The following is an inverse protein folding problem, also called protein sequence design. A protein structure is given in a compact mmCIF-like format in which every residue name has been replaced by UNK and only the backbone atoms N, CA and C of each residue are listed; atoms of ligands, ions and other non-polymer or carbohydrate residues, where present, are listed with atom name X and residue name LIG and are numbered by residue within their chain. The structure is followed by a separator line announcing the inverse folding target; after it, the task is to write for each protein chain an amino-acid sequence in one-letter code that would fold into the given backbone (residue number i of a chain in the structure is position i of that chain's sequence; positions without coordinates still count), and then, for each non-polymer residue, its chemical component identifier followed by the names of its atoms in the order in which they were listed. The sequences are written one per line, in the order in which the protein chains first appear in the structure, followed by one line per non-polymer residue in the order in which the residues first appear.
data_IF_763952630879
#
_entry.id   IF_763952630879
#
_cell.length_a   1.000
_cell.length_b   1.000
_cell.length_c   1.000
_cell.angle_alpha   90.00
_cell.angle_beta   90.00
_cell.angle_gamma   90.00
#
_symmetry.space_group_name_H-M   'P 1'
#
loop_
_entity.id
_entity.type
_entity.pdbx_description
1 polymer ?
#
# COMPACT_ATOMS: atom_id res chain seq x y z
N UNK A 1 24.44 -58.51 14.65
CA UNK A 1 25.73 -58.71 14.37
C UNK A 1 25.22 -58.21 12.75
N UNK A 2 24.71 -58.73 12.05
CA UNK A 2 24.57 -58.58 10.54
C UNK A 2 23.99 -57.92 10.50
N UNK A 3 22.48 -57.68 11.42
CA UNK A 3 21.65 -56.16 11.02
C UNK A 3 22.55 -55.02 11.47
N UNK A 4 23.98 -55.18 12.03
CA UNK A 4 24.44 -53.81 12.25
C UNK A 4 25.08 -53.50 11.56
N UNK A 5 25.74 -54.49 10.61
CA UNK A 5 26.43 -53.73 9.93
C UNK A 5 26.00 -53.13 8.39
N UNK A 6 24.75 -53.73 8.53
CA UNK A 6 23.77 -53.05 7.41
C UNK A 6 23.56 -51.84 7.63
N UNK A 7 22.88 -51.63 8.75
CA UNK A 7 22.46 -50.09 8.81
C UNK A 7 23.74 -49.12 9.05
N UNK A 8 25.22 -49.54 9.32
CA UNK A 8 26.49 -48.65 8.95
C UNK A 8 26.41 -47.98 7.43
N UNK A 9 26.48 -49.21 6.89
CA UNK A 9 26.30 -49.35 5.14
C UNK A 9 25.17 -48.35 4.59
N UNK A 10 24.19 -48.32 5.02
CA UNK A 10 22.81 -47.78 4.52
C UNK A 10 22.14 -46.56 5.34
N UNK A 11 22.74 -46.25 6.74
CA UNK A 11 21.83 -45.78 7.49
C UNK A 11 22.05 -44.35 7.38
N UNK A 12 23.20 -43.51 6.69
CA UNK A 12 23.26 -41.84 6.08
C UNK A 12 22.43 -41.22 4.85
N UNK A 13 21.83 -42.73 4.08
CA UNK A 13 21.22 -41.70 2.51
C UNK A 13 19.74 -41.71 2.64
N UNK A 14 18.96 -41.75 3.98
CA UNK A 14 17.53 -41.67 3.74
C UNK A 14 17.45 -39.82 4.19
N UNK A 15 18.22 -39.40 4.93
CA UNK A 15 18.47 -37.90 5.01
C UNK A 15 18.61 -36.97 3.34
N UNK A 16 19.94 -37.21 2.83
CA UNK A 16 20.20 -37.21 1.43
C UNK A 16 19.26 -37.21 0.78
N UNK A 17 18.87 -38.35 0.49
CA UNK A 17 17.84 -38.38 -0.73
C UNK A 17 16.70 -37.86 -0.41
N UNK A 18 15.93 -37.75 0.35
CA UNK A 18 15.00 -36.67 0.77
C UNK A 18 15.33 -35.30 0.72
N UNK A 19 16.47 -34.77 0.75
CA UNK A 19 17.26 -33.08 0.92
C UNK A 19 17.19 -33.22 -0.56
N UNK A 20 17.47 -33.85 -1.12
CA UNK A 20 17.81 -34.10 -3.10
C UNK A 20 16.40 -34.11 -3.67
N UNK A 21 15.48 -34.57 -3.05
CA UNK A 21 14.29 -35.29 -3.55
C UNK A 21 13.94 -33.81 -3.52
N UNK A 22 13.72 -33.32 -2.43
CA UNK A 22 13.24 -31.76 -2.08
C UNK A 22 13.61 -30.94 -3.13
N UNK A 23 14.78 -30.76 -3.26
CA UNK A 23 15.25 -29.66 -4.89
C UNK A 23 14.70 -29.83 -6.32
N UNK A 24 14.03 -31.39 -6.51
CA UNK A 24 13.21 -31.71 -8.01
C UNK A 24 11.83 -32.03 -7.25
N UNK A 25 11.37 -32.14 -6.40
CA UNK A 25 9.99 -32.16 -6.16
C UNK A 25 9.52 -31.05 -4.70
N UNK A 26 9.00 -30.23 -4.92
CA UNK A 26 8.16 -29.33 -3.99
C UNK A 26 7.45 -30.07 -2.69
N UNK A 27 8.04 -29.96 -1.59
CA UNK A 27 7.58 -30.55 -0.59
C UNK A 27 6.20 -30.15 0.13
N UNK A 28 5.16 -30.79 -0.12
CA UNK A 28 3.61 -30.64 -0.43
C UNK A 28 3.13 -29.97 0.73
N UNK A 29 3.72 -30.32 2.19
CA UNK A 29 3.67 -29.63 3.18
C UNK A 29 3.69 -28.12 3.51
N UNK A 30 5.22 -27.95 2.92
CA UNK A 30 5.68 -26.50 2.77
C UNK A 30 5.13 -25.54 1.64
N UNK A 31 4.40 -26.33 0.87
CA UNK A 31 3.41 -25.54 -0.10
C UNK A 31 2.27 -25.05 0.00
N UNK A 32 1.62 -26.02 1.08
CA UNK A 32 0.73 -26.18 1.74
C UNK A 32 0.34 -24.59 2.48
N UNK A 33 1.29 -24.98 3.54
CA UNK A 33 1.62 -23.54 4.36
C UNK A 33 1.94 -22.14 3.57
N UNK A 34 2.46 -22.38 2.68
CA UNK A 34 2.70 -20.77 2.01
C UNK A 34 1.79 -20.25 1.44
N UNK A 35 0.50 -21.77 1.06
CA UNK A 35 -0.38 -21.02 0.67
C UNK A 35 -1.38 -20.51 1.31
N UNK A 36 -1.34 -21.31 2.51
CA UNK A 36 -2.61 -21.12 3.91
C UNK A 36 -1.93 -19.45 4.49
N UNK A 37 -0.65 -19.53 4.32
CA UNK A 37 -0.18 -18.16 4.86
C UNK A 37 -0.53 -16.77 3.59
N UNK A 38 -0.42 -17.02 2.47
CA UNK A 38 -0.73 -16.31 1.38
C UNK A 38 -2.36 -15.78 1.53
N UNK A 39 -3.39 -17.08 1.86
CA UNK A 39 -4.55 -17.06 1.91
C UNK A 39 -5.06 -15.95 2.85
N UNK A 40 -4.42 -16.50 4.43
CA UNK A 40 -4.53 -15.64 5.62
C UNK A 40 -4.24 -14.11 4.91
N UNK A 41 -2.85 -13.90 4.38
CA UNK A 41 -2.92 -12.30 4.55
C UNK A 41 -3.54 -12.05 3.66
N UNK A 42 -3.96 -12.04 2.25
CA UNK A 42 -4.96 -11.63 1.70
C UNK A 42 -6.73 -11.27 2.35
N UNK A 43 -6.94 -12.60 3.12
CA UNK A 43 -8.11 -12.24 4.16
C UNK A 43 -8.22 -10.95 5.02
N UNK A 44 -7.26 -11.06 5.56
CA UNK A 44 -6.75 -9.99 6.88
C UNK A 44 -6.46 -8.39 5.99
N UNK A 45 -6.15 -8.42 4.59
CA UNK A 45 -6.01 -7.44 4.19
C UNK A 45 -7.23 -6.87 3.74
N UNK A 46 -8.16 -8.02 3.07
CA UNK A 46 -9.68 -8.13 2.33
C UNK A 46 -10.48 -7.59 4.04
N UNK A 47 -10.12 -7.98 4.95
CA UNK A 47 -10.64 -7.61 6.54
C UNK A 47 -10.57 -6.47 6.64
N UNK A 48 -9.46 -6.15 6.58
CA UNK A 48 -9.32 -4.14 6.38
C UNK A 48 -9.80 -3.09 6.04
N UNK A 49 -9.96 -3.38 4.46
CA UNK A 49 -9.91 -2.77 3.45
C UNK A 49 -11.93 -2.92 3.93
N UNK A 50 -12.43 -3.86 4.16
CA UNK A 50 -14.04 -4.06 4.69
C UNK A 50 -14.51 -3.36 5.98
N UNK A 51 -13.09 -2.93 6.55
CA UNK A 51 -13.72 -3.04 8.33
C UNK A 51 -14.57 -1.65 8.01
N UNK A 52 -15.82 -1.66 7.41
CA UNK A 52 -16.95 -0.63 7.39
C UNK A 52 -16.54 0.00 8.91
N UNK A 53 -15.77 1.00 8.92
CA UNK A 53 -16.11 1.91 10.36
C UNK A 53 -17.67 2.47 10.39
N UNK A 54 -18.17 1.49 11.34
CA UNK A 54 -19.21 1.42 11.88
C UNK A 54 -19.68 2.73 11.98
N UNK A 55 -19.96 3.28 11.25
CA UNK A 55 -20.95 5.05 11.24
C UNK A 55 -21.96 4.71 11.46
N UNK A 56 -22.48 4.76 12.62
CA UNK A 56 -24.19 5.11 12.89
C UNK A 56 -24.74 5.35 11.79
N UNK A 57 -26.26 5.82 11.88
CA UNK A 57 -27.13 6.42 11.24
C UNK A 57 -26.92 8.26 11.43
N UNK A 58 -27.01 8.17 12.98
CA UNK A 58 -26.69 9.40 13.45
C UNK A 58 -25.46 10.27 12.74
N UNK A 59 -24.30 9.41 13.08
CA UNK A 59 -22.79 9.73 12.67
C UNK A 59 -23.00 10.30 10.92
N UNK A 60 -23.70 9.56 10.12
CA UNK A 60 -23.97 9.96 8.61
C UNK A 60 -24.38 11.51 8.34
N UNK A 61 -25.67 11.19 9.25
CA UNK A 61 -26.79 12.46 9.23
C UNK A 61 -25.94 13.48 9.71
N UNK A 62 -25.19 13.72 10.84
CA UNK A 62 -24.40 15.05 11.23
C UNK A 62 -23.20 15.34 10.20
N UNK A 63 -22.62 14.55 10.06
CA UNK A 63 -21.59 14.30 8.55
C UNK A 63 -22.04 14.96 7.51
N UNK A 64 -23.12 14.95 7.22
CA UNK A 64 -24.02 15.42 6.07
C UNK A 64 -24.43 16.65 6.46
N UNK A 65 -25.03 17.05 7.69
CA UNK A 65 -25.12 18.29 8.16
C UNK A 65 -24.26 19.38 8.24
N UNK A 66 -22.70 18.77 8.75
CA UNK A 66 -21.44 19.49 8.71
C UNK A 66 -20.84 19.32 7.11
N UNK A 67 -21.73 19.01 6.13
CA UNK A 67 -21.05 19.19 4.72
C UNK A 67 -22.39 20.20 3.88
N UNK A 68 -23.23 20.60 4.32
CA UNK A 68 -23.86 21.31 3.60
C UNK A 68 -23.78 22.55 3.65
N UNK A 69 -22.61 22.78 3.89
CA UNK A 69 -22.72 24.63 4.56
C UNK A 69 -21.96 25.13 2.97
N UNK A 70 -20.88 24.10 2.80
CA UNK A 70 -19.93 24.64 1.57
C UNK A 70 -20.85 24.61 0.00
N UNK A 71 -21.84 23.61 -0.32
CA UNK A 71 -22.82 23.61 -1.45
C UNK A 71 -24.04 24.53 -1.15
N UNK A 72 -24.47 24.99 0.32
CA UNK A 72 -25.21 26.16 0.45
C UNK A 72 -25.07 27.07 0.15
N UNK A 73 -23.07 27.31 0.34
CA UNK A 73 -23.21 28.77 0.06
C UNK A 73 -23.04 29.43 -1.37
N UNK A 74 -22.47 28.18 -2.26
CA UNK A 74 -22.46 28.41 -3.84
C UNK A 74 -24.07 28.19 -4.21
N UNK A 75 -25.00 27.73 -3.57
CA UNK A 75 -26.47 27.64 -4.24
C UNK A 75 -26.80 28.96 -3.63
N UNK A 76 -26.70 29.53 -2.54
CA UNK A 76 -27.35 31.09 -2.02
C UNK A 76 -26.61 31.82 -2.95
N UNK A 77 -25.49 31.51 -3.50
CA UNK A 77 -24.74 33.18 -4.22
C UNK A 77 -25.56 32.80 -5.39
N UNK A 78 -25.99 31.31 -6.29
CA UNK A 78 -26.51 31.51 -6.97
C UNK A 78 -27.82 31.95 -7.30
N UNK A 79 -28.51 31.34 -6.10
CA UNK A 79 -29.50 32.15 -5.94
C UNK A 79 -30.09 33.40 -5.52
N UNK A 80 -29.01 34.48 -5.30
CA UNK A 80 -28.91 35.87 -5.05
C UNK A 80 -29.17 36.73 -6.13
N UNK A 81 -28.35 35.65 -7.06
CA UNK A 81 -28.37 36.58 -8.53
C UNK A 81 -29.66 36.15 -9.06
N UNK A 82 -30.25 35.14 -9.12
CA UNK A 82 -31.51 34.58 -10.00
C UNK A 82 -32.84 35.46 -9.34
N UNK A 83 -32.83 35.47 -7.73
CA UNK A 83 -33.92 36.54 -6.91
C UNK A 83 -33.72 37.96 -7.66
N UNK A 84 -32.48 38.16 -7.44
CA UNK A 84 -32.16 39.77 -8.65
C UNK A 84 -33.14 40.16 -9.70
N UNK A 85 -32.61 38.82 -11.01
CA UNK A 85 -33.16 38.39 -11.81
C UNK A 85 -34.88 38.33 -11.99
N UNK A 86 -35.55 38.09 -11.19
CA UNK A 86 -36.58 37.71 -10.80
C UNK A 86 -37.86 38.32 -10.41
N UNK A 87 -37.12 39.29 -9.19
CA UNK A 87 -38.09 39.93 -8.60
C UNK A 87 -37.31 41.20 -7.89
N UNK A 88 -36.70 42.26 -8.55
CA UNK A 88 -35.08 43.16 -8.61
C UNK A 88 -35.97 44.37 -7.45
N UNK A 89 -37.13 44.72 -7.36
CA UNK A 89 -37.38 45.62 -5.83
C UNK A 89 -37.64 44.81 -4.60
N UNK A 90 -38.21 43.43 -4.86
CA UNK A 90 -38.41 42.84 -3.42
C UNK A 90 -36.48 42.77 -3.17
N UNK A 91 -35.27 42.72 -4.18
CA UNK A 91 -34.22 42.16 -3.81
C UNK A 91 -33.39 43.48 -3.26
N UNK A 92 -33.95 44.87 -3.76
CA UNK A 92 -33.17 45.83 -4.05
C UNK A 92 -34.00 46.89 -2.42
N UNK A 93 -35.25 46.23 -2.08
CA UNK A 93 -35.63 46.62 -0.27
C UNK A 93 -34.94 45.85 0.81
N UNK A 94 -34.37 44.54 0.42
CA UNK A 94 -33.66 43.79 1.43
C UNK A 94 -31.82 44.32 1.10
N UNK A 95 -31.49 44.81 -0.05
CA UNK A 95 -30.17 44.93 -0.13
C UNK A 95 -30.21 46.49 0.67
N UNK A 96 -30.68 47.69 0.87
CA UNK A 96 -31.55 48.59 1.49
C UNK A 96 -31.52 48.02 2.71
N UNK A 97 -31.58 46.72 3.27
CA UNK A 97 -31.46 46.93 5.19
C UNK A 97 -30.40 46.36 5.00
N UNK A 98 -29.82 46.03 4.43
CA UNK A 98 -28.21 44.90 4.17
C UNK A 98 -27.55 46.34 4.50
N UNK A 99 -27.58 47.87 4.13
CA UNK A 99 -26.89 48.81 3.57
C UNK A 99 -26.21 49.14 4.96
N UNK A 100 -27.55 49.13 5.98
CA UNK A 100 -27.99 49.47 7.26
C UNK A 100 -26.78 48.99 8.33
N UNK A 101 -26.59 47.84 8.04
CA UNK A 101 -25.80 46.34 8.71
C UNK A 101 -24.67 47.61 9.33
N UNK A 102 -24.18 47.56 10.73
CA UNK A 102 -22.70 48.06 11.03
C UNK A 102 -21.60 47.35 10.83
N UNK A 103 -20.56 48.06 10.27
CA UNK A 103 -19.13 47.69 9.95
C UNK A 103 -18.71 46.30 10.69
N UNK A 104 -18.83 46.83 12.32
CA UNK A 104 -18.49 45.96 13.34
C UNK A 104 -18.92 44.41 13.11
N UNK A 105 -20.40 44.24 12.51
CA UNK A 105 -21.02 42.92 12.89
C UNK A 105 -20.88 42.15 11.68
N UNK A 106 -20.02 42.94 10.33
CA UNK A 106 -19.37 42.26 9.48
C UNK A 106 -17.95 41.77 9.85
N UNK A 107 -17.44 42.15 10.78
CA UNK A 107 -16.10 41.82 10.73
C UNK A 107 -16.23 40.56 11.73
N UNK A 108 -17.50 40.55 12.70
CA UNK A 108 -18.09 39.46 13.23
C UNK A 108 -18.52 37.90 12.78
N UNK A 109 -19.19 38.64 11.62
CA UNK A 109 -19.61 37.56 11.08
C UNK A 109 -18.49 36.58 9.98
N UNK A 110 -17.56 37.70 9.75
CA UNK A 110 -16.21 37.23 8.94
C UNK A 110 -15.41 36.64 10.04
N UNK A 111 -15.58 36.79 10.88
CA UNK A 111 -14.61 36.08 12.23
C UNK A 111 -15.05 35.09 12.81
N UNK A 112 -16.61 34.69 12.64
CA UNK A 112 -17.00 33.48 13.10
C UNK A 112 -16.83 32.34 12.02
N UNK A 113 -17.22 32.65 10.68
CA UNK A 113 -17.00 32.09 10.05
C UNK A 113 -15.32 31.47 9.17
N UNK A 114 -14.74 32.43 9.41
CA UNK A 114 -13.30 31.91 9.63
C UNK A 114 -12.62 30.93 10.51
N UNK A 115 -13.14 31.18 11.79
CA UNK A 115 -12.94 30.38 12.96
C UNK A 115 -13.79 29.01 12.82
N UNK A 116 -14.90 28.71 12.32
CA UNK A 116 -15.59 27.58 11.83
C UNK A 116 -15.00 27.02 10.51
N UNK A 117 -14.45 27.79 10.18
CA UNK A 117 -14.14 26.80 8.36
C UNK A 117 -12.72 26.52 9.00
N UNK A 118 -11.99 27.33 8.99
CA UNK A 118 -10.75 27.53 9.83
C UNK A 118 -9.80 26.36 10.84
N UNK A 119 -10.83 26.25 12.06
CA UNK A 119 -10.76 24.96 12.78
C UNK A 119 -11.18 23.34 12.27
N UNK A 120 -12.23 23.67 11.18
CA UNK A 120 -12.27 22.20 10.46
C UNK A 120 -11.55 22.21 9.72
N UNK A 121 -11.38 23.01 8.88
CA UNK A 121 -9.47 22.95 8.11
C UNK A 121 -8.29 21.91 8.28
N UNK A 122 -8.04 22.36 9.79
CA UNK A 122 -7.03 22.82 10.70
C UNK A 122 -7.49 20.65 11.07
N UNK A 123 -8.52 20.06 11.21
CA UNK A 123 -8.11 18.76 11.43
C UNK A 123 -8.13 17.70 10.24
N UNK A 124 -8.67 18.24 9.32
CA UNK A 124 -8.06 17.45 7.60
C UNK A 124 -6.77 17.95 7.70
N UNK A 125 -6.02 18.72 7.85
CA UNK A 125 -4.51 18.72 8.17
C UNK A 125 -3.70 17.77 8.94
N UNK A 126 -4.55 17.66 10.02
CA UNK A 126 -3.81 16.28 10.80
C UNK A 126 -4.25 14.95 10.35
N UNK A 127 -5.02 14.57 10.24
CA UNK A 127 -5.61 13.25 9.56
C UNK A 127 -4.58 13.14 7.83
N UNK A 128 -4.29 13.94 7.42
CA UNK A 128 -3.46 13.93 6.29
C UNK A 128 -1.97 13.73 7.10
N UNK A 129 -1.51 14.19 7.55
CA UNK A 129 -0.73 13.87 8.41
C UNK A 129 -0.12 12.85 8.87
N UNK A 130 -1.30 12.43 9.38
CA UNK A 130 -1.55 10.91 10.03
C UNK A 130 -1.63 9.88 9.40
N UNK A 131 -2.14 10.25 7.82
CA UNK A 131 -1.91 9.06 6.82
C UNK A 131 -0.44 9.16 6.11
N UNK A 132 0.77 9.76 6.42
CA UNK A 132 1.89 10.41 6.10
C UNK A 132 2.46 9.19 6.81
N UNK A 133 2.23 9.93 8.16
CA UNK A 133 3.06 9.21 8.96
C UNK A 133 2.55 7.44 9.06
N UNK A 134 1.38 7.01 9.03
CA UNK A 134 1.32 5.65 8.67
C UNK A 134 1.72 5.21 7.25
N UNK A 135 2.11 5.41 6.43
CA UNK A 135 2.69 5.33 5.11
C UNK A 135 4.14 5.64 5.34
N UNK A 136 4.49 6.42 5.99
CA UNK A 136 6.39 5.90 6.22
C UNK A 136 6.94 4.92 7.18
N UNK A 137 6.09 4.71 7.89
CA UNK A 137 5.95 3.73 9.11
C UNK A 137 6.15 2.12 8.01
N UNK A 138 5.34 1.71 6.55
CA UNK A 138 5.34 0.69 5.94
C UNK A 138 6.55 0.93 4.95
N UNK A 139 7.18 2.17 5.36
CA UNK A 139 8.44 2.12 4.20
C UNK A 139 9.51 1.22 4.47
N UNK A 140 9.93 0.60 5.63
CA UNK A 140 10.76 -0.13 5.79
C UNK A 140 10.57 -1.70 5.27
N UNK A 141 9.25 -2.15 5.77
CA UNK A 141 8.31 -3.68 5.25
C UNK A 141 8.67 -3.45 3.64
N UNK A 142 8.49 -2.17 3.11
CA UNK A 142 8.46 -2.60 1.74
C UNK A 142 9.21 -2.78 1.26
N UNK A 143 10.58 -1.81 1.67
CA UNK A 143 11.95 -2.06 1.24
C UNK A 143 13.13 -3.46 1.43
N UNK A 144 12.16 -4.07 2.65
CA UNK A 144 12.60 -5.36 3.04
C UNK A 144 12.19 -6.00 2.11
N UNK A 145 11.05 -6.38 2.03
CA UNK A 145 10.26 -6.96 1.24
C UNK A 145 10.43 -6.85 -0.52
N UNK A 146 11.42 -6.13 -0.62
CA UNK A 146 11.77 -5.44 -2.43
C UNK A 146 13.43 -6.40 -2.22
N UNK A 147 14.36 -6.19 -1.36
CA UNK A 147 15.27 -6.92 -1.36
C UNK A 147 15.19 -8.76 -1.54
N UNK A 148 14.02 -8.63 -0.33
CA UNK A 148 13.89 -10.73 -0.51
C UNK A 148 13.37 -10.92 -1.96
N UNK A 149 12.70 -10.06 -2.47
CA UNK A 149 12.26 -10.46 -4.31
C UNK A 149 13.30 -10.15 -5.03
N UNK A 150 14.15 -9.28 -4.85
CA UNK A 150 15.46 -9.36 -5.26
C UNK A 150 16.44 -10.62 -5.52
N UNK A 151 17.08 -11.15 -4.03
CA UNK A 151 17.74 -12.38 -4.08
C UNK A 151 16.74 -13.48 -4.35
N UNK A 152 15.30 -13.78 -4.69
CA UNK A 152 14.96 -14.68 -5.17
C UNK A 152 14.81 -14.62 -6.95
N UNK A 153 15.69 -13.37 -7.72
CA UNK A 153 16.19 -13.63 -9.08
C UNK A 153 17.22 -14.52 -9.63
N UNK A 154 16.98 -14.90 -10.70
CA UNK A 154 17.92 -15.92 -11.25
C UNK A 154 19.19 -14.55 -11.73
N UNK A 155 18.58 -13.12 -11.91
CA UNK A 155 19.37 -12.11 -12.36
C UNK A 155 20.29 -11.24 -11.59
N UNK A 156 20.02 -11.56 -10.00
CA UNK A 156 20.63 -10.69 -8.95
C UNK A 156 22.33 -11.46 -8.58
N UNK A 157 22.21 -10.42 -8.30
CA UNK A 157 24.42 -10.66 -8.22
C UNK A 157 24.67 -11.40 -6.98
N UNK A 158 25.75 -12.41 -7.55
CA UNK A 158 25.96 -13.31 -6.71
C UNK A 158 25.44 -14.71 -6.54
N UNK A 159 24.13 -14.89 -7.60
CA UNK A 159 23.37 -16.48 -7.84
C UNK A 159 23.92 -17.32 -8.11
N UNK A 160 25.11 -16.56 -9.27
CA UNK A 160 26.25 -17.84 -9.63
C UNK A 160 27.34 -18.09 -8.93
N UNK A 161 27.79 -17.27 -8.02
CA UNK A 161 28.64 -17.78 -7.00
C UNK A 161 28.72 -18.68 -6.23
N UNK A 162 29.67 -19.64 -6.58
CA UNK A 162 30.06 -20.91 -5.98
C UNK A 162 30.28 -20.71 -4.64
N UNK A 163 30.74 -19.86 -3.64
CA UNK A 163 30.71 -19.57 -2.60
C UNK A 163 31.96 -20.57 -2.21
N UNK A 164 31.51 -21.41 -0.80
CA UNK A 164 32.41 -22.33 -0.37
C UNK A 164 32.48 -23.32 -0.78
N UNK A 165 31.94 -23.92 -1.68
CA UNK A 165 31.72 -24.97 -2.62
C UNK A 165 32.73 -25.52 -3.30
N UNK A 166 33.83 -25.97 -2.73
CA UNK A 166 35.24 -25.82 -3.33
C UNK A 166 35.38 -27.45 -4.40
N UNK A 167 34.46 -28.12 -4.54
CA UNK A 167 34.28 -28.83 -6.00
C UNK A 167 33.66 -27.81 -7.18
N UNK A 168 32.79 -27.06 -7.07
CA UNK A 168 32.15 -26.00 -7.74
C UNK A 168 32.92 -25.52 -8.31
N UNK A 169 33.64 -24.31 -7.32
CA UNK A 169 34.99 -23.43 -7.56
C UNK A 169 36.05 -23.80 -8.63
N UNK A 170 36.46 -25.06 -8.41
CA UNK A 170 37.34 -25.58 -8.95
C UNK A 170 36.51 -26.34 -10.47
N UNK A 171 35.24 -26.19 -10.63
CA UNK A 171 34.71 -26.81 -11.83
C UNK A 171 34.80 -25.68 -13.24
N UNK A 172 34.23 -24.20 -11.93
CA UNK A 172 34.15 -23.29 -12.82
C UNK A 172 35.40 -22.67 -13.41
N UNK A 173 37.27 -22.91 -13.19
CA UNK A 173 38.22 -23.22 -13.47
C UNK A 173 38.76 -23.70 -14.49
N UNK A 174 38.29 -24.89 -14.62
CA UNK A 174 38.01 -25.76 -16.20
C UNK A 174 37.30 -25.42 -17.13
N UNK A 175 38.50 -24.82 -18.30
CA UNK A 175 37.40 -24.28 -19.74
C UNK A 175 36.91 -25.63 -20.23
N UNK A 176 35.81 -25.53 -20.39
CA UNK A 176 34.41 -25.75 -20.57
C UNK A 176 34.18 -25.20 -22.03
N UNK A 177 33.50 -26.32 -22.94
CA UNK A 177 33.08 -26.23 -24.28
C UNK A 177 31.76 -25.47 -23.95
N UNK A 178 31.69 -24.00 -24.25
CA UNK A 178 30.52 -23.41 -24.04
C UNK A 178 29.66 -22.64 -25.37
N UNK A 179 28.94 -23.68 -25.47
CA UNK A 179 27.70 -22.82 -26.74
C UNK A 179 27.21 -22.08 -27.18
N UNK A 180 27.17 -21.69 -25.99
CA UNK A 180 26.92 -19.92 -25.79
C UNK A 180 27.85 -19.02 -26.36
N UNK A 181 28.44 -18.92 -25.94
CA UNK A 181 30.33 -18.04 -25.94
C UNK A 181 30.35 -18.32 -27.58
N UNK A 182 30.60 -19.93 -27.85
CA UNK A 182 30.68 -20.27 -29.83
C UNK A 182 29.84 -19.20 -30.48
N UNK A 183 28.17 -19.42 -29.97
CA UNK A 183 27.75 -18.87 -31.04
C UNK A 183 27.37 -17.01 -30.56
N UNK A 184 27.62 -16.89 -29.48
CA UNK A 184 27.82 -14.98 -29.38
C UNK A 184 29.10 -14.75 -30.41
N UNK A 185 30.34 -15.39 -30.38
CA UNK A 185 31.31 -15.10 -30.73
C UNK A 185 31.15 -15.51 -32.90
N UNK A 186 30.72 -16.01 -33.01
CA UNK A 186 30.28 -16.15 -34.34
C UNK A 186 28.99 -15.28 -34.90
N UNK A 187 28.01 -14.38 -34.19
CA UNK A 187 27.44 -13.58 -34.19
C UNK A 187 28.07 -12.46 -34.46
N UNK A 188 29.55 -12.31 -33.97
CA UNK A 188 30.04 -11.03 -34.05
C UNK A 188 31.22 -10.91 -34.87
N UNK A 189 31.36 -12.02 -36.18
CA UNK A 189 32.27 -12.14 -37.40
C UNK A 189 31.32 -11.76 -38.16
#
# INVERSE_FOLDING_TARGET
MVIDILRALFGGGANVVRETAEVFRVNAEAADQRSIETQRAALEQMAGEFKLENRGAFDRLIDGLNRVPRPAMALGTLGLFVAAMVDPLWFGERMAGLSLVPEPLWWLLGAIVSFYFGARYQTKGQDFQRSITATIARTPQVAETITTLRQLRADSPGMAETRSDAPLALAVLAPADNPALEDWNRSRA
#
